data_IF_850569643516
#
_entry.id   IF_850569643516
#
_cell.length_a   1.000
_cell.length_b   1.000
_cell.length_c   1.000
_cell.angle_alpha   90.00
_cell.angle_beta   90.00
_cell.angle_gamma   90.00
#
_symmetry.space_group_name_H-M   'P 1'
#
loop_
_entity.id
_entity.type
_entity.pdbx_description
1 polymer ?
#
# COMPACT_ATOMS: atom_id res chain seq x y z
N UNK A 1 -1.19 8.02 0.85
CA UNK A 1 -2.32 7.91 1.18
C UNK A 1 -1.88 6.46 1.47
N UNK A 2 -1.93 5.54 2.78
CA UNK A 2 -1.77 4.72 3.59
C UNK A 2 -3.18 4.15 3.79
N UNK A 3 -3.72 3.67 3.18
CA UNK A 3 -4.95 2.36 3.98
C UNK A 3 -4.96 1.58 4.98
N UNK A 4 -5.42 1.25 6.36
CA UNK A 4 -4.97 0.94 7.53
C UNK A 4 -6.50 0.04 7.56
N UNK A 5 -6.19 -1.23 7.93
CA UNK A 5 -7.55 -2.54 8.32
C UNK A 5 -7.63 -1.11 9.61
N UNK A 6 -9.12 -1.31 10.07
CA UNK A 6 -9.85 -1.03 10.97
C UNK A 6 -9.13 -1.10 12.82
N UNK A 7 -8.97 -2.47 12.77
CA UNK A 7 -8.04 -3.33 13.70
C UNK A 7 -6.74 -3.02 14.37
N UNK A 8 -5.99 -2.23 13.34
CA UNK A 8 -4.86 -1.47 13.99
C UNK A 8 -5.17 0.16 14.83
N UNK A 9 -4.96 -0.24 15.81
CA UNK A 9 -5.23 1.58 16.75
C UNK A 9 -4.26 2.76 15.97
N UNK A 10 -4.54 3.30 15.08
CA UNK A 10 -3.92 4.22 14.06
C UNK A 10 -3.33 5.37 15.09
N UNK A 11 -3.63 5.79 16.17
CA UNK A 11 -2.76 6.92 17.11
C UNK A 11 -1.76 6.30 17.84
N UNK A 12 -1.39 4.74 18.02
CA UNK A 12 -0.09 3.94 18.10
C UNK A 12 0.87 4.29 17.07
N UNK A 13 0.13 3.50 16.08
CA UNK A 13 1.11 4.26 14.67
C UNK A 13 1.92 5.18 14.78
N UNK A 14 0.58 6.69 14.67
CA UNK A 14 1.26 7.64 14.22
C UNK A 14 2.53 7.96 15.56
N UNK A 15 1.83 7.54 16.85
CA UNK A 15 2.85 7.90 18.13
C UNK A 15 4.58 7.16 17.68
N UNK A 16 3.98 5.98 17.60
CA UNK A 16 5.44 5.03 17.17
C UNK A 16 6.20 5.51 15.62
N UNK A 17 5.71 6.00 15.14
CA UNK A 17 6.60 6.58 13.39
C UNK A 17 7.25 7.34 13.62
N UNK A 18 6.01 8.38 14.46
CA UNK A 18 6.78 9.49 14.85
C UNK A 18 8.05 9.88 15.51
N UNK A 19 8.19 8.85 16.32
CA UNK A 19 9.32 8.78 17.19
C UNK A 19 10.94 8.15 16.37
N UNK A 20 10.32 7.44 15.60
CA UNK A 20 11.29 7.26 13.75
C UNK A 20 11.74 8.08 13.02
N UNK A 21 10.70 8.76 13.03
CA UNK A 21 10.48 10.08 11.85
C UNK A 21 9.41 11.26 12.17
N UNK A 22 10.16 12.34 12.86
CA UNK A 22 9.29 13.12 13.72
C UNK A 22 8.10 13.91 12.54
N UNK A 23 8.74 14.27 11.18
CA UNK A 23 7.89 14.83 9.98
C UNK A 23 7.05 13.55 9.52
N UNK A 24 7.37 12.19 9.87
CA UNK A 24 6.46 11.00 8.50
C UNK A 24 4.84 11.70 8.64
N UNK A 25 3.88 12.36 9.47
CA UNK A 25 2.72 13.18 9.18
C UNK A 25 2.53 14.01 8.50
N UNK A 26 4.02 14.63 8.14
CA UNK A 26 3.53 15.82 6.58
C UNK A 26 3.84 14.93 5.36
N UNK A 27 4.51 13.45 5.36
CA UNK A 27 4.57 13.01 4.36
C UNK A 27 3.66 11.85 4.13
N UNK A 28 2.66 11.16 5.05
CA UNK A 28 1.91 9.96 5.05
C UNK A 28 0.61 10.84 5.09
N UNK A 29 -0.54 10.45 4.30
CA UNK A 29 -2.09 10.55 4.97
C UNK A 29 -2.46 9.33 4.83
N UNK A 30 -2.87 8.99 6.60
CA UNK A 30 -3.71 7.76 6.66
C UNK A 30 -5.32 7.97 6.42
N UNK A 31 -5.73 6.92 5.89
CA UNK A 31 -7.67 6.71 5.00
C UNK A 31 -7.77 5.47 5.37
N UNK A 32 -9.17 5.56 6.86
CA UNK A 32 -9.68 4.40 7.23
C UNK A 32 -11.25 3.86 5.84
N UNK A 33 -11.03 3.03 5.57
CA UNK A 33 -11.57 2.57 4.61
C UNK A 33 -12.83 2.54 5.40
N UNK A 34 -14.71 2.93 4.94
CA UNK A 34 -15.72 2.97 5.26
C UNK A 34 -15.57 1.42 5.44
N UNK A 35 -15.89 0.63 6.43
CA UNK A 35 -16.87 -0.50 7.00
C UNK A 35 -18.21 -0.83 6.01
N UNK A 36 -17.64 -2.30 4.87
CA UNK A 36 -18.98 -2.31 4.50
C UNK A 36 -19.73 -2.91 5.06
N UNK A 37 -21.05 -2.21 4.80
CA UNK A 37 -22.86 -2.68 5.25
C UNK A 37 -22.83 -4.16 5.00
N UNK A 38 -23.09 -4.74 6.23
CA UNK A 38 -23.56 -5.92 6.06
C UNK A 38 -24.88 -6.06 5.56
N UNK A 39 -25.93 -5.27 5.16
CA UNK A 39 -27.73 -5.11 5.02
C UNK A 39 -27.84 -6.25 4.17
N UNK A 40 -28.48 -7.71 4.79
CA UNK A 40 -28.82 -8.55 4.47
C UNK A 40 -27.82 -10.00 3.82
N UNK A 41 -26.65 -9.36 3.96
CA UNK A 41 -25.49 -10.50 3.78
C UNK A 41 -24.46 -11.18 4.39
N UNK A 42 -25.04 -12.19 4.42
CA UNK A 42 -24.58 -13.34 5.01
C UNK A 42 -22.67 -13.65 4.99
N UNK A 43 -22.17 -14.00 5.64
CA UNK A 43 -20.48 -14.41 5.65
C UNK A 43 -19.63 -12.83 5.87
N UNK A 44 -18.26 -12.70 5.18
CA UNK A 44 -17.46 -11.95 4.58
C UNK A 44 -17.59 -10.98 3.60
N UNK A 45 -17.66 -9.78 3.94
CA UNK A 45 -18.12 -8.53 3.23
C UNK A 45 -16.34 -7.91 2.77
N UNK A 46 -15.69 -7.81 1.49
CA UNK A 46 -14.65 -7.23 1.71
C UNK A 46 -14.77 -5.68 1.37
N UNK A 47 -14.01 -4.60 1.91
CA UNK A 47 -13.92 -3.32 1.95
C UNK A 47 -13.46 -2.97 0.58
N UNK A 48 -14.19 -2.01 -0.32
CA UNK A 48 -13.91 -1.34 -1.38
C UNK A 48 -12.51 -1.45 -1.83
N UNK A 49 -11.95 -0.61 -1.18
CA UNK A 49 -10.68 -0.76 -1.40
C UNK A 49 -9.48 -1.29 -1.11
N UNK A 50 -9.75 -2.52 -0.40
CA UNK A 50 -8.87 -3.84 -0.06
C UNK A 50 -8.23 -4.31 -1.50
N UNK A 51 -8.78 -4.40 -2.51
CA UNK A 51 -8.29 -5.24 -3.69
C UNK A 51 -6.89 -4.50 -4.56
N UNK A 52 -7.99 -2.69 -4.19
CA UNK A 52 -6.34 -1.96 -4.76
C UNK A 52 -5.26 -2.19 -3.91
N UNK A 53 -5.48 -1.92 -2.54
CA UNK A 53 -3.96 -2.26 -1.78
C UNK A 53 -3.08 -3.69 -1.86
N UNK A 54 -4.47 -5.02 -1.77
CA UNK A 54 -3.71 -5.90 -1.79
C UNK A 54 -2.90 -6.57 -3.15
N UNK A 55 -3.48 -6.25 -4.45
CA UNK A 55 -2.79 -6.10 -5.57
C UNK A 55 -2.01 -5.33 -6.03
N UNK A 56 -1.81 -3.89 -5.34
CA UNK A 56 -0.50 -3.09 -5.57
C UNK A 56 0.50 -4.06 -4.43
N UNK A 57 0.39 -4.22 -3.51
CA UNK A 57 1.49 -5.51 -2.91
C UNK A 57 1.46 -6.63 -3.38
N UNK A 58 1.15 -7.47 -3.99
CA UNK A 58 1.18 -8.47 -4.76
C UNK A 58 2.01 -8.57 -5.87
N UNK A 59 1.45 -7.81 -6.36
CA UNK A 59 2.37 -7.19 -7.46
C UNK A 59 4.10 -6.30 -7.06
N UNK A 60 3.78 -5.63 -6.37
CA UNK A 60 5.68 -5.58 -5.52
C UNK A 60 6.30 -6.46 -4.55
N UNK A 61 5.48 -7.88 -4.63
CA UNK A 61 6.04 -8.99 -4.12
C UNK A 61 7.06 -9.66 -5.09
N UNK A 62 6.48 -9.22 -6.35
CA UNK A 62 7.88 -9.80 -6.96
C UNK A 62 9.07 -9.41 -7.43
N UNK A 63 9.27 -8.14 -6.76
CA UNK A 63 10.26 -7.44 -6.56
C UNK A 63 11.11 -7.72 -5.09
N UNK A 64 11.97 -8.77 -4.99
CA UNK A 64 12.25 -9.33 -3.31
C UNK A 64 13.17 -8.20 -2.69
N UNK A 65 13.92 -7.41 -3.67
CA UNK A 65 14.60 -5.72 -2.85
C UNK A 65 13.73 -4.85 -2.47
N UNK A 66 12.51 -4.92 -2.61
CA UNK A 66 11.37 -4.10 -2.20
C UNK A 66 10.94 -4.72 -0.83
N UNK A 67 10.67 -5.95 -0.79
CA UNK A 67 9.80 -6.91 0.14
C UNK A 67 10.69 -7.50 1.10
N UNK A 68 11.71 -8.20 0.91
CA UNK A 68 12.71 -9.25 1.49
C UNK A 68 14.08 -8.59 1.75
N UNK A 69 14.80 -8.15 1.03
CA UNK A 69 15.89 -7.31 1.77
C UNK A 69 16.01 -6.00 1.77
N UNK A 70 15.24 -5.22 1.50
CA UNK A 70 14.83 -3.91 1.81
C UNK A 70 15.89 -2.87 1.00
N UNK A 71 15.62 -1.68 0.95
CA UNK A 71 16.88 -1.17 -0.06
C UNK A 71 17.21 -0.24 0.74
N UNK A 72 18.77 0.07 1.02
CA UNK A 72 19.51 0.46 2.06
C UNK A 72 19.24 1.98 2.20
N UNK A 73 18.14 2.71 0.87
CA UNK A 73 18.18 4.35 1.04
C UNK A 73 16.85 4.81 0.47
N UNK A 74 15.63 5.42 1.11
CA UNK A 74 14.91 6.05 0.90
C UNK A 74 14.81 6.08 -0.95
N UNK A 75 15.75 6.93 -1.44
CA UNK A 75 15.32 7.69 -2.71
C UNK A 75 15.72 6.13 -3.50
N UNK A 76 16.48 5.05 -3.19
CA UNK A 76 16.43 3.78 -4.14
C UNK A 76 15.37 3.09 -4.03
N UNK A 77 14.35 2.83 -2.81
CA UNK A 77 13.36 2.26 -2.62
C UNK A 77 12.27 2.74 -3.00
N UNK A 78 12.08 4.27 -3.46
CA UNK A 78 11.00 4.99 -4.39
C UNK A 78 11.43 4.92 -6.12
N UNK A 79 13.12 5.27 -6.54
CA UNK A 79 13.30 4.45 -7.72
C UNK A 79 12.64 3.02 -8.42
N UNK A 80 13.02 2.27 -7.23
CA UNK A 80 12.36 0.70 -8.04
C UNK A 80 11.07 0.47 -7.95
N UNK A 81 10.70 0.99 -7.07
CA UNK A 81 8.83 1.32 -6.95
C UNK A 81 8.63 1.73 -8.07
N UNK A 82 8.87 3.10 -8.74
CA UNK A 82 8.57 3.70 -9.89
C UNK A 82 8.81 2.82 -11.17
N UNK A 83 9.91 2.74 -11.20
CA UNK A 83 10.65 1.42 -12.09
C UNK A 83 9.94 0.27 -12.07
N UNK A 84 9.38 -0.56 -10.94
CA UNK A 84 8.92 -1.78 -10.89
C UNK A 84 7.18 -1.36 -12.13
N UNK A 85 6.30 -0.86 -11.26
CA UNK A 85 4.78 0.24 -11.74
C UNK A 85 5.22 0.32 -13.37
N UNK A 86 6.30 1.03 -13.53
CA UNK A 86 6.54 1.97 -15.05
C UNK A 86 6.68 0.50 -15.98
N UNK A 87 7.63 -1.15 -15.52
CA UNK A 87 7.46 -2.16 -16.13
C UNK A 87 6.42 -2.95 -16.38
N UNK A 88 5.47 -2.48 -15.24
CA UNK A 88 3.97 -3.43 -14.94
C UNK A 88 2.99 -2.73 -16.23
N UNK A 89 3.17 -1.27 -16.40
CA UNK A 89 2.29 -0.57 -17.03
C UNK A 89 2.43 -1.36 -18.80
N UNK A 90 3.80 -1.25 -19.14
CA UNK A 90 4.83 -1.30 -19.97
C UNK A 90 4.14 -2.79 -20.47
N UNK A 91 3.94 -3.74 -19.64
CA UNK A 91 3.76 -5.02 -19.79
C UNK A 91 1.88 -5.12 -20.62
N UNK A 92 1.46 -4.17 -19.76
CA UNK A 92 -0.44 -4.04 -20.40
C UNK A 92 -0.61 -3.42 -21.39
N UNK A 93 0.61 -2.53 -21.94
CA UNK A 93 0.23 -2.05 -23.12
C UNK A 93 -0.76 -3.17 -24.21
N UNK A 94 -1.80 -2.71 -25.02
CA UNK A 94 -1.88 -3.46 -25.94
C UNK A 94 -0.90 -3.29 -27.23
N UNK A 95 -0.42 -4.65 -27.52
CA UNK A 95 0.45 -5.04 -28.67
C UNK A 95 -0.30 -3.44 -29.57
N UNK A 96 0.47 -2.79 -30.48
CA UNK A 96 0.28 -1.87 -31.54
C UNK A 96 0.03 -2.47 -32.65
N UNK A 97 -1.29 -2.23 -33.20
CA UNK A 97 -1.81 -3.29 -34.49
C UNK A 97 -0.96 -3.18 -35.48
#
# INVERSE_FOLDING_TARGET
MVQINRDVHIDYLIKELEQIYPQIMTKIRFELSKKPSKQGKSGFVPAMARWVIERSNAWMERCKSLVKNFERTLANANTKINLYFIRLMFKRLPSLP
#
